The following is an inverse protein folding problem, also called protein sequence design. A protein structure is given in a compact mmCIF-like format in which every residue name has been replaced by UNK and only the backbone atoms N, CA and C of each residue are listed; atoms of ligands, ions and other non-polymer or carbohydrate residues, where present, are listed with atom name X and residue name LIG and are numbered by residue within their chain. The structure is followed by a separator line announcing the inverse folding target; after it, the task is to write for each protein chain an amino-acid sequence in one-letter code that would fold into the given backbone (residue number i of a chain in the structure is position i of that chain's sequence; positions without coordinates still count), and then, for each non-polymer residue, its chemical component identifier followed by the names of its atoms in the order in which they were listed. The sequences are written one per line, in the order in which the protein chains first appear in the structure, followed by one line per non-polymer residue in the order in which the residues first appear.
data_IF_860265375667
#
_entry.id   IF_860265375667
#
_cell.length_a   1.000
_cell.length_b   1.000
_cell.length_c   1.000
_cell.angle_alpha   90.00
_cell.angle_beta   90.00
_cell.angle_gamma   90.00
#
_symmetry.space_group_name_H-M   'P 1'
#
loop_
_entity.id
_entity.type
_entity.pdbx_description
1 polymer ?
#
# COMPACT_ATOMS: atom_id res chain seq x y z
N UNK A 1 12.28 4.92 -15.19
CA UNK A 1 10.69 4.70 -15.40
C UNK A 1 10.15 4.35 -14.22
N UNK A 2 9.46 5.69 -13.49
CA UNK A 2 9.04 4.94 -12.14
C UNK A 2 7.45 4.02 -12.72
N UNK A 3 7.53 3.01 -12.66
CA UNK A 3 5.87 2.45 -12.62
C UNK A 3 5.03 2.84 -11.89
N UNK A 4 4.34 3.46 -11.79
CA UNK A 4 3.30 3.93 -10.50
C UNK A 4 2.15 2.38 -10.34
N UNK A 5 2.80 2.28 -9.21
CA UNK A 5 2.15 0.73 -8.77
C UNK A 5 0.88 0.67 -8.68
N UNK A 6 0.13 -0.06 -9.07
CA UNK A 6 -1.42 0.32 -9.43
C UNK A 6 -2.50 -0.27 -8.42
N UNK A 7 -1.36 -1.08 -7.62
CA UNK A 7 -2.07 -1.57 -6.40
C UNK A 7 -2.27 -0.38 -5.79
N UNK A 8 -1.29 0.93 -5.35
CA UNK A 8 -0.99 1.50 -4.30
C UNK A 8 -1.71 3.12 -4.50
N UNK A 9 -1.98 3.14 -6.29
CA UNK A 9 -3.24 3.86 -6.66
C UNK A 9 -4.75 3.40 -6.70
N UNK A 10 -4.82 2.02 -6.56
CA UNK A 10 -6.11 1.62 -5.81
C UNK A 10 -6.16 1.59 -4.93
N UNK A 11 -5.18 1.59 -3.68
CA UNK A 11 -5.49 1.32 -2.19
C UNK A 11 -5.95 2.86 -1.92
N UNK A 12 -4.90 4.03 -2.77
CA UNK A 12 -5.05 5.26 -2.64
C UNK A 12 -6.52 5.85 -2.74
N UNK A 13 -7.17 5.44 -3.81
CA UNK A 13 -8.43 5.25 -4.37
C UNK A 13 -9.75 5.16 -3.00
N UNK A 14 -9.63 3.54 -2.68
CA UNK A 14 -10.03 3.20 -1.70
C UNK A 14 -10.15 3.85 -0.44
N UNK A 15 -8.91 4.10 0.00
CA UNK A 15 -8.86 5.08 1.43
C UNK A 15 -9.54 6.49 1.38
N UNK A 16 -9.42 6.62 -0.13
CA UNK A 16 -9.94 8.70 -0.32
C UNK A 16 -11.58 8.73 -0.45
N UNK A 17 -11.57 7.52 -1.02
CA UNK A 17 -13.16 7.08 -1.18
C UNK A 17 -14.05 6.51 -0.13
N UNK A 18 -13.85 5.93 0.97
CA UNK A 18 -13.52 5.94 2.03
C UNK A 18 -13.56 7.30 3.44
N UNK A 19 -12.84 8.01 2.98
CA UNK A 19 -12.52 9.23 3.64
C UNK A 19 -13.86 10.11 3.46
N UNK A 20 -14.04 10.20 1.78
CA UNK A 20 -15.05 10.72 1.87
C UNK A 20 -16.60 10.19 2.33
N UNK A 21 -16.65 9.37 2.26
CA UNK A 21 -18.11 8.13 2.67
C UNK A 21 -18.11 8.86 4.34
N UNK A 22 -16.70 8.65 5.13
CA UNK A 22 -17.03 8.79 6.94
C UNK A 22 -17.58 9.99 6.70
N UNK A 23 -17.24 11.40 6.32
CA UNK A 23 -17.26 12.55 6.41
C UNK A 23 -18.85 12.85 5.79
N UNK A 24 -19.50 12.56 5.20
CA UNK A 24 -20.63 11.88 4.60
C UNK A 24 -21.42 11.54 5.82
N UNK A 25 -21.44 10.42 6.22
CA UNK A 25 -21.82 9.64 7.44
C UNK A 25 -21.70 10.52 8.57
N UNK A 26 -20.82 11.57 8.87
CA UNK A 26 -20.40 12.72 9.88
C UNK A 26 -20.76 13.44 10.01
N UNK A 27 -22.23 14.15 8.72
CA UNK A 27 -22.43 15.19 8.56
C UNK A 27 -21.55 16.30 8.10
N UNK A 28 -20.72 16.17 7.55
CA UNK A 28 -19.25 17.14 6.99
C UNK A 28 -19.14 17.12 6.11
N UNK A 29 -20.75 17.33 4.96
CA UNK A 29 -20.65 17.59 3.35
C UNK A 29 -19.67 18.60 3.37
N UNK A 30 -19.03 19.95 3.64
CA UNK A 30 -18.19 20.66 3.37
C UNK A 30 -16.60 19.76 3.21
N UNK A 31 -16.15 18.60 4.29
CA UNK A 31 -15.41 18.02 3.82
C UNK A 31 -15.41 17.07 2.61
N UNK A 32 -16.40 16.50 2.16
CA UNK A 32 -17.37 15.70 1.15
C UNK A 32 -16.76 16.05 0.32
N UNK A 33 -17.28 17.38 0.11
CA UNK A 33 -17.07 17.57 -1.68
C UNK A 33 -15.69 18.49 -2.08
N UNK A 34 -15.15 18.64 -0.73
CA UNK A 34 -13.47 19.22 -1.08
C UNK A 34 -12.72 18.00 -1.69
N UNK A 35 -13.08 16.27 -0.93
CA UNK A 35 -12.75 15.11 -1.66
C UNK A 35 -13.70 14.43 -2.95
N UNK A 36 -14.31 15.15 -3.04
CA UNK A 36 -14.81 14.66 -4.91
C UNK A 36 -13.95 14.92 -5.66
N UNK A 37 -13.79 16.46 -6.40
CA UNK A 37 -12.76 16.25 -7.38
C UNK A 37 -11.72 15.76 -7.50
N UNK A 38 -11.02 15.42 -5.80
CA UNK A 38 -9.50 14.23 -5.64
C UNK A 38 -10.25 12.94 -5.95
N UNK A 39 -10.89 12.21 -6.26
CA UNK A 39 -11.58 11.10 -5.98
C UNK A 39 -11.79 10.41 -7.66
N UNK A 40 -12.62 11.68 -8.42
CA UNK A 40 -12.70 11.55 -9.73
C UNK A 40 -11.22 11.66 -10.07
N UNK A 41 -10.28 12.75 -9.78
CA UNK A 41 -9.01 12.75 -10.29
C UNK A 41 -8.11 11.40 -10.36
N UNK A 42 -8.47 10.33 -8.93
CA UNK A 42 -7.61 9.34 -8.68
C UNK A 42 -8.61 8.08 -9.67
N UNK A 43 -9.55 8.13 -10.04
CA UNK A 43 -10.27 7.31 -10.75
C UNK A 43 -10.07 7.39 -12.21
N UNK A 44 -9.83 8.52 -12.41
CA UNK A 44 -9.55 8.71 -14.02
C UNK A 44 -8.05 8.18 -14.24
N UNK A 45 -6.94 8.29 -13.30
CA UNK A 45 -5.58 8.06 -13.13
C UNK A 45 -5.61 6.32 -13.30
N UNK A 46 -6.55 6.20 -12.33
CA UNK A 46 -6.72 4.18 -12.28
C UNK A 46 -7.47 3.88 -13.77
N UNK A 47 -8.14 3.85 -13.90
CA UNK A 47 -8.69 3.95 -15.45
C UNK A 47 -7.43 4.26 -16.34
N UNK A 48 -6.70 5.11 -16.26
CA UNK A 48 -5.87 5.52 -17.80
C UNK A 48 -4.81 4.73 -17.39
N UNK A 49 -4.53 4.03 -15.94
CA UNK A 49 -3.11 3.17 -15.40
C UNK A 49 -3.13 1.28 -15.80
N UNK A 50 -5.60 0.94 -16.05
CA UNK A 50 -5.27 0.47 -16.37
C UNK A 50 -5.73 0.08 -18.09
N UNK A 51 -5.59 0.96 -18.62
CA UNK A 51 -5.65 1.35 -20.48
C UNK A 51 -4.71 1.84 -20.99
N UNK A 52 -3.58 1.74 -20.06
CA UNK A 52 -2.17 1.62 -21.07
C UNK A 52 -1.00 0.50 -21.84
N UNK A 53 -2.19 0.33 -22.50
CA UNK A 53 -2.18 -0.21 -24.21
C UNK A 53 -1.95 0.49 -25.18
N UNK A 54 -2.24 1.79 -25.44
CA UNK A 54 -2.37 2.37 -26.23
C UNK A 54 -1.80 4.36 -25.61
N UNK A 55 -0.75 4.92 -26.36
CA UNK A 55 -0.38 6.07 -26.24
C UNK A 55 -1.51 7.05 -26.65
N UNK A 56 -2.20 7.76 -25.75
CA UNK A 56 -2.80 8.99 -25.66
C UNK A 56 -2.64 10.29 -24.65
N UNK A 57 -2.12 11.53 -25.37
CA UNK A 57 -1.82 12.83 -25.63
C UNK A 57 -1.56 13.29 -24.36
N UNK A 58 -1.54 14.38 -23.80
CA UNK A 58 -0.65 14.33 -22.45
C UNK A 58 -2.27 15.13 -22.03
N UNK A 59 -2.73 15.01 -20.75
CA UNK A 59 -3.83 15.74 -20.20
C UNK A 59 -3.13 16.89 -19.74
N UNK A 60 -3.86 17.70 -19.99
CA UNK A 60 -3.65 18.91 -19.51
C UNK A 60 -4.25 19.07 -18.47
N UNK A 61 -3.37 19.54 -17.03
CA UNK A 61 -3.67 19.62 -15.34
C UNK A 61 -4.61 20.50 -15.43
N UNK A 62 -6.00 20.60 -15.14
CA UNK A 62 -6.54 21.74 -14.50
C UNK A 62 -7.15 21.84 -13.14
N UNK A 63 -7.14 23.35 -12.52
CA UNK A 63 -7.45 23.22 -11.16
C UNK A 63 -5.87 23.44 -10.82
N UNK A 64 -6.10 23.23 -8.91
CA UNK A 64 -5.23 23.28 -8.15
C UNK A 64 -3.42 22.69 -8.88
N UNK A 65 -3.99 21.37 -9.53
CA UNK A 65 -2.70 20.38 -10.37
C UNK A 65 -2.34 20.70 -11.02
N UNK A 66 -2.53 22.06 -11.99
CA UNK A 66 -2.13 23.11 -13.02
C UNK A 66 -0.88 23.73 -12.31
N UNK A 67 -1.10 24.53 -10.87
CA UNK A 67 -0.08 25.13 -9.70
C UNK A 67 1.29 25.32 -10.36
N UNK A 68 1.64 25.90 -10.56
CA UNK A 68 3.78 26.17 -10.44
C UNK A 68 3.82 25.93 -9.31
N UNK A 69 3.37 26.15 -8.07
CA UNK A 69 4.01 25.28 -6.58
C UNK A 69 3.53 23.43 -6.60
N UNK A 70 2.87 23.03 -6.97
CA UNK A 70 2.43 21.28 -7.21
C UNK A 70 3.42 21.27 -7.93
N UNK A 71 3.78 21.73 -9.26
CA UNK A 71 4.52 21.16 -10.27
C UNK A 71 6.13 21.23 -9.79
N UNK A 72 6.08 22.45 -9.30
CA UNK A 72 7.62 22.35 -8.29
C UNK A 72 7.87 21.56 -7.39
N UNK A 73 6.73 21.17 -6.46
CA UNK A 73 7.16 20.45 -5.58
C UNK A 73 6.93 18.66 -6.16
N UNK A 74 6.19 18.68 -7.14
CA UNK A 74 6.26 17.42 -7.97
C UNK A 74 7.63 17.11 -8.81
N UNK A 75 7.99 18.02 -9.25
CA UNK A 75 9.56 18.04 -9.99
C UNK A 75 10.28 17.80 -8.39
N UNK A 76 10.32 18.24 -7.35
CA UNK A 76 11.56 17.68 -6.49
C UNK A 76 11.22 16.97 -6.07
N UNK A 77 10.28 16.06 -5.86
CA UNK A 77 9.91 14.89 -5.52
C UNK A 77 10.31 13.54 -6.29
N UNK A 78 9.93 13.74 -7.69
CA UNK A 78 10.89 13.21 -9.00
C UNK A 78 12.15 13.40 -8.81
N UNK A 79 13.02 14.32 -8.46
CA UNK A 79 14.66 14.79 -8.46
C UNK A 79 15.11 13.79 -7.30
N UNK A 80 14.14 13.32 -6.21
CA UNK A 80 15.04 12.80 -5.14
C UNK A 80 15.68 11.43 -5.41
N UNK A 81 16.73 11.11 -5.31
CA UNK A 81 17.49 9.59 -6.10
C UNK A 81 16.81 8.74 -4.98
N UNK A 82 16.12 7.71 -5.08
CA UNK A 82 16.07 6.78 -4.07
C UNK A 82 17.06 6.09 -3.59
N UNK A 83 17.96 6.29 -3.34
CA UNK A 83 19.22 5.76 -2.71
C UNK A 83 19.24 5.40 -1.29
N UNK A 84 18.32 3.81 -1.37
CA UNK A 84 18.96 3.49 0.09
C UNK A 84 17.92 2.45 0.81
N UNK A 85 16.52 2.47 0.39
CA UNK A 85 15.58 1.53 1.17
C UNK A 85 14.93 0.31 0.02
N UNK A 86 15.42 -1.10 0.18
CA UNK A 86 14.86 -1.71 -0.08
C UNK A 86 13.47 -1.91 -0.44
N UNK A 87 12.87 -2.25 -1.99
CA UNK A 87 11.68 -1.41 -2.48
C UNK A 87 10.70 -3.05 -1.86
N UNK A 88 9.90 -1.95 -0.72
CA UNK A 88 8.96 -3.06 0.26
C UNK A 88 7.64 -3.05 -0.95
N UNK A 89 8.25 -4.21 -1.66
CA UNK A 89 6.71 -4.83 -2.60
C UNK A 89 5.73 -5.56 -1.74
N UNK A 90 4.33 -5.13 -1.58
CA UNK A 90 3.90 -6.02 -0.56
C UNK A 90 3.56 -7.91 -0.78
N UNK A 91 3.99 -8.42 -2.30
CA UNK A 91 4.35 -9.36 -2.28
C UNK A 91 5.44 -9.77 -2.14
N UNK A 92 6.89 -9.21 -1.79
CA UNK A 92 7.68 -9.44 -1.01
C UNK A 92 7.84 -9.44 0.66
N UNK A 93 6.67 -9.04 0.73
CA UNK A 93 6.80 -8.76 2.22
C UNK A 93 6.18 -9.81 2.64
N UNK A 94 4.73 -10.67 1.77
CA UNK A 94 4.33 -11.43 2.26
C UNK A 94 5.07 -12.93 2.24
N UNK A 95 5.59 -12.99 1.02
CA UNK A 95 6.97 -13.95 1.22
C UNK A 95 7.73 -14.13 2.04
N UNK A 96 8.35 -13.19 2.41
CA UNK A 96 9.40 -12.60 3.41
C UNK A 96 9.01 -13.21 4.85
N UNK A 97 7.62 -12.95 4.83
CA UNK A 97 6.77 -13.35 6.44
C UNK A 97 6.75 -14.75 6.18
N UNK A 98 6.15 -15.50 5.51
CA UNK A 98 6.01 -16.97 5.18
C UNK A 98 7.51 -17.92 5.56
N UNK A 99 8.30 -17.09 5.24
CA UNK A 99 9.94 -17.38 4.83
C UNK A 99 10.10 -17.27 6.85
N UNK A 100 9.91 -16.36 7.13
CA UNK A 100 10.57 -15.92 8.54
C UNK A 100 9.31 -16.81 9.55
N UNK A 101 7.84 -17.15 9.17
CA UNK A 101 7.37 -17.97 10.00
C UNK A 101 7.59 -19.43 9.55
N UNK A 102 8.53 -19.65 8.56
CA UNK A 102 9.08 -21.46 8.99
C UNK A 102 10.39 -20.95 9.20
N UNK A 103 11.06 -20.00 9.49
CA UNK A 103 12.27 -20.04 10.13
C UNK A 103 12.22 -20.24 11.47
N UNK A 104 11.59 -19.72 12.22
CA UNK A 104 10.80 -19.55 13.86
C UNK A 104 10.23 -21.06 13.58
N UNK A 105 9.55 -21.54 12.99
CA UNK A 105 8.68 -23.09 13.12
C UNK A 105 10.40 -23.98 13.12
N UNK A 106 11.41 -23.71 12.65
CA UNK A 106 12.79 -24.14 12.71
C UNK A 106 13.43 -24.34 13.84
N UNK A 107 12.78 -23.28 14.44
CA UNK A 107 13.88 -23.22 15.53
C UNK A 107 14.95 -22.05 15.81
N UNK A 108 14.66 -21.47 14.96
CA UNK A 108 15.53 -20.35 14.86
C UNK A 108 14.82 -18.79 15.89
N UNK A 109 15.50 -18.11 16.23
CA UNK A 109 15.39 -17.01 16.97
C UNK A 109 15.18 -16.05 16.38
N UNK A 110 13.87 -14.66 16.77
CA UNK A 110 13.89 -13.84 16.55
C UNK A 110 15.04 -12.92 15.85
N UNK A 111 15.83 -13.06 17.06
CA UNK A 111 17.25 -11.97 16.32
C UNK A 111 17.96 -12.73 15.09
N UNK A 112 18.35 -13.97 15.07
CA UNK A 112 18.96 -14.70 13.90
C UNK A 112 18.08 -14.72 12.66
N UNK A 113 16.71 -14.57 12.55
CA UNK A 113 15.78 -14.36 11.70
C UNK A 113 15.78 -12.60 11.08
N UNK A 114 15.76 -11.99 11.96
CA UNK A 114 15.96 -10.49 11.44
C UNK A 114 17.58 -10.26 11.09
N UNK A 115 18.96 -11.17 11.73
CA UNK A 115 20.09 -10.68 10.59
C UNK A 115 19.85 -11.38 9.48
N UNK A 116 19.24 -12.54 9.25
CA UNK A 116 18.80 -13.16 8.07
C UNK A 116 18.45 -12.70 6.93
N UNK A 117 17.43 -12.03 7.28
CA UNK A 117 16.49 -11.21 6.47
C UNK A 117 16.93 -9.35 6.40
N UNK A 118 17.67 -8.91 7.31
CA UNK A 118 17.66 -7.65 7.60
C UNK A 118 17.38 -6.58 7.89
N UNK A 119 16.69 -7.13 9.13
CA UNK A 119 15.07 -6.61 9.40
C UNK A 119 15.06 -6.45 10.58
N UNK A 120 14.47 -5.45 11.10
CA UNK A 120 14.41 -5.32 12.87
C UNK A 120 13.28 -6.21 13.64
N UNK A 121 13.73 -6.64 15.22
CA UNK A 121 13.07 -7.89 15.50
C UNK A 121 12.16 -7.55 15.60
N UNK A 122 11.19 -6.29 15.79
CA UNK A 122 10.04 -5.94 15.68
C UNK A 122 9.45 -6.87 14.35
N UNK A 123 10.04 -5.81 13.27
CA UNK A 123 9.50 -6.69 12.21
C UNK A 123 9.27 -8.10 12.10
N UNK A 124 10.12 -8.86 12.43
CA UNK A 124 9.89 -10.24 12.50
C UNK A 124 8.58 -10.71 13.34
N UNK A 125 8.47 -10.27 14.20
CA UNK A 125 7.66 -10.31 15.45
C UNK A 125 6.17 -10.50 14.89
N UNK A 126 5.98 -9.05 13.66
CA UNK A 126 5.15 -8.96 13.04
C UNK A 126 4.78 -9.39 12.03
N UNK A 127 5.68 -10.04 11.72
CA UNK A 127 5.97 -11.13 10.08
C UNK A 127 5.04 -12.63 10.40
N UNK A 128 5.62 -12.83 11.76
CA UNK A 128 5.75 -14.29 12.25
C UNK A 128 4.09 -14.25 12.48
N UNK A 129 3.62 -12.92 13.69
CA UNK A 129 2.30 -13.39 13.79
C UNK A 129 1.26 -13.13 12.69
N UNK A 130 1.50 -12.33 11.68
CA UNK A 130 0.66 -12.33 10.27
C UNK A 130 0.81 -13.43 9.46
N UNK A 131 1.79 -14.26 9.67
CA UNK A 131 1.46 -15.33 8.66
C UNK A 131 1.08 -16.78 9.46
N UNK A 132 0.98 -16.46 11.10
CA UNK A 132 0.24 -17.74 11.37
C UNK A 132 -1.02 -17.86 11.21
N UNK A 133 -1.89 -18.42 10.33
CA UNK A 133 -3.06 -18.89 10.22
C UNK A 133 -3.70 -18.75 11.72
N UNK A 134 -4.71 -18.30 12.42
CA UNK A 134 -5.36 -18.63 12.81
C UNK A 134 -6.07 -19.82 12.92
N UNK A 135 -5.55 -20.51 13.52
CA UNK A 135 -5.62 -22.67 13.68
C UNK A 135 -6.88 -22.55 14.20
N UNK A 136 -8.06 -22.62 14.40
CA UNK A 136 -9.27 -23.05 14.97
C UNK A 136 -8.93 -24.17 15.39
N UNK A 137 -9.17 -24.45 16.53
CA UNK A 137 -8.78 -25.34 17.48
C UNK A 137 -9.85 -26.42 16.73
N UNK A 138 -9.04 -28.14 17.00
CA UNK A 138 -9.80 -29.14 15.90
C UNK A 138 -10.55 -29.48 17.90
N UNK A 139 -11.83 -29.80 18.02
CA UNK A 139 -12.72 -29.80 18.89
C UNK A 139 -11.95 -31.62 19.44
N UNK A 140 -11.92 -31.32 20.59
CA UNK A 140 -10.93 -33.15 21.11
C UNK A 140 -12.41 -33.85 21.02
N UNK A 141 -12.33 -34.98 20.40
CA UNK A 141 -12.42 -36.10 20.89
C UNK A 141 -13.44 -36.45 21.60
N UNK A 142 -14.75 -37.01 20.93
CA UNK A 142 -15.57 -37.49 21.84
C UNK A 142 -15.58 -39.00 20.76
N UNK A 143 -14.83 -40.14 21.09
CA UNK A 143 -14.81 -41.84 21.04
C UNK A 143 -15.67 -41.77 22.39
N UNK A 144 -16.69 -42.51 22.01
CA UNK A 144 -17.21 -43.37 22.52
C UNK A 144 -18.90 -43.90 21.89
#
# INVERSE_FOLDING_TARGET
MSKITPTLLNDTLNLVALARETALARGRQAQADRLAPVVDGLRSLAAASTNSLTPRPPVTASGALAGEDFRALLAAAQAAPLNGAPSASPLHSLTRGHVAAAMAAGGMTEIEIARQLGVAREEVRIMIRLSQPHSLTPGPEAVA
#
